data_IF_036417643844
#
_entry.id   IF_036417643844
#
_cell.length_a   1.000
_cell.length_b   1.000
_cell.length_c   1.000
_cell.angle_alpha   90.00
_cell.angle_beta   90.00
_cell.angle_gamma   90.00
#
_symmetry.space_group_name_H-M   'P 1'
#
loop_
_entity.id
_entity.type
_entity.pdbx_description
1 polymer ?
#
# COMPACT_ATOMS: atom_id res chain seq x y z
N UNK A 1 60.63 24.22 -2.11
CA UNK A 1 61.31 24.48 -0.95
C UNK A 1 59.87 24.63 0.61
N UNK A 2 60.08 23.50 0.71
CA UNK A 2 58.80 23.02 1.82
C UNK A 2 58.96 24.00 3.11
N UNK A 3 57.63 24.40 3.45
CA UNK A 3 57.31 25.75 4.59
C UNK A 3 56.65 25.16 6.11
N UNK A 4 57.63 23.60 6.54
CA UNK A 4 57.53 23.32 7.67
C UNK A 4 59.22 23.14 8.27
N UNK A 5 59.12 24.40 8.94
CA UNK A 5 60.68 24.42 9.76
C UNK A 5 60.30 24.49 11.35
N UNK A 6 59.40 23.63 11.86
CA UNK A 6 59.26 23.67 13.49
C UNK A 6 61.02 23.17 14.33
N UNK A 7 60.68 25.24 15.33
CA UNK A 7 61.51 24.98 15.54
C UNK A 7 61.44 25.08 17.09
N UNK A 8 61.83 23.85 17.92
CA UNK A 8 61.98 23.16 19.15
C UNK A 8 63.14 23.99 19.96
N UNK A 9 62.68 25.13 20.69
CA UNK A 9 63.43 25.92 21.44
C UNK A 9 62.77 26.95 22.53
N UNK A 10 62.62 26.26 23.17
CA UNK A 10 62.13 27.23 24.44
C UNK A 10 60.47 27.92 24.45
N UNK A 11 59.78 27.67 25.38
CA UNK A 11 58.70 27.61 25.73
C UNK A 11 57.60 26.51 25.40
N UNK A 12 57.68 25.06 25.95
CA UNK A 12 56.63 23.84 26.21
C UNK A 12 55.35 24.50 26.15
N UNK A 13 55.29 25.59 26.44
CA UNK A 13 53.22 25.87 27.32
C UNK A 13 52.94 26.82 26.11
N UNK A 14 53.36 26.94 24.63
CA UNK A 14 52.72 27.23 23.79
C UNK A 14 52.59 26.60 23.16
N UNK A 15 52.21 25.00 22.85
CA UNK A 15 51.89 23.92 22.56
C UNK A 15 50.50 23.13 22.79
N UNK A 16 50.68 23.26 24.49
CA UNK A 16 49.75 23.06 25.27
C UNK A 16 48.04 24.61 24.84
N UNK A 17 48.82 25.09 24.95
CA UNK A 17 47.97 26.53 24.87
C UNK A 17 47.39 26.58 23.48
N UNK A 18 47.67 26.39 22.77
CA UNK A 18 46.75 25.75 21.26
C UNK A 18 46.37 24.77 21.35
N UNK A 19 46.31 23.27 21.87
CA UNK A 19 45.74 22.08 22.16
C UNK A 19 44.49 22.93 22.57
N UNK A 20 44.14 23.27 23.81
CA UNK A 20 43.42 23.60 24.76
C UNK A 20 42.71 24.77 23.82
N UNK A 21 43.01 25.76 22.93
CA UNK A 21 41.99 26.30 22.06
C UNK A 21 41.38 25.76 21.55
N UNK A 22 42.21 25.08 20.64
CA UNK A 22 41.63 23.75 19.44
C UNK A 22 40.36 22.99 20.34
N UNK A 23 41.05 22.40 21.35
CA UNK A 23 39.74 21.60 22.37
C UNK A 23 38.68 22.53 22.35
N UNK A 24 38.84 23.80 23.09
CA UNK A 24 37.44 24.87 23.10
C UNK A 24 36.64 24.89 21.97
N UNK A 25 37.64 25.08 20.95
CA UNK A 25 36.71 25.61 19.71
C UNK A 25 35.79 24.08 19.45
N UNK A 26 36.78 23.19 19.43
CA UNK A 26 35.62 21.84 18.98
C UNK A 26 34.73 21.49 19.69
N UNK A 27 34.64 22.25 20.87
CA UNK A 27 33.57 22.01 22.21
C UNK A 27 32.63 22.93 22.04
N UNK A 28 32.82 24.28 21.45
CA UNK A 28 31.56 24.97 21.49
C UNK A 28 30.75 24.83 20.03
N UNK A 29 31.72 24.22 18.47
CA UNK A 29 31.15 23.64 17.63
C UNK A 29 29.89 22.46 17.77
N UNK A 30 30.70 21.71 19.01
CA UNK A 30 30.08 20.70 18.96
C UNK A 30 28.74 20.75 20.36
N UNK A 31 28.62 21.89 20.64
CA UNK A 31 27.49 22.22 21.82
C UNK A 31 26.25 22.32 21.14
N UNK A 32 26.67 23.29 19.85
CA UNK A 32 25.26 23.26 18.48
C UNK A 32 25.21 22.13 18.28
N UNK A 33 26.02 20.95 18.06
CA UNK A 33 25.96 20.50 17.17
C UNK A 33 24.70 19.12 17.63
N UNK A 34 24.99 19.22 18.91
CA UNK A 34 23.81 17.94 19.68
C UNK A 34 22.68 18.92 19.64
N UNK A 35 22.18 20.52 20.12
CA UNK A 35 20.78 21.27 19.84
C UNK A 35 20.57 20.57 17.91
N UNK A 36 20.92 21.01 17.44
CA UNK A 36 21.13 20.98 15.98
C UNK A 36 20.79 19.11 15.69
N UNK A 37 21.18 17.82 16.07
CA UNK A 37 20.66 17.12 16.32
C UNK A 37 19.15 16.94 16.33
N UNK A 38 19.22 17.11 17.53
CA UNK A 38 17.61 17.44 18.97
C UNK A 38 16.55 18.13 17.08
N UNK A 39 17.28 19.32 17.01
CA UNK A 39 15.99 19.89 16.25
C UNK A 39 15.64 19.08 14.93
N UNK A 40 16.97 19.12 14.50
CA UNK A 40 16.82 17.75 13.03
C UNK A 40 15.89 16.77 13.07
N UNK A 41 16.21 16.52 14.45
CA UNK A 41 14.80 15.12 14.73
C UNK A 41 13.88 15.44 15.12
N UNK A 42 13.46 16.26 15.37
CA UNK A 42 12.33 16.68 15.89
C UNK A 42 11.51 17.21 14.67
N UNK A 43 12.18 18.04 13.59
CA UNK A 43 11.50 18.06 12.34
C UNK A 43 11.03 16.97 11.76
N UNK A 44 12.08 15.38 11.38
CA UNK A 44 12.00 14.54 10.38
C UNK A 44 10.72 13.81 11.58
N UNK A 45 10.02 14.27 12.83
CA UNK A 45 9.08 13.51 13.42
C UNK A 45 7.98 13.97 12.82
N UNK A 46 8.16 15.42 12.58
CA UNK A 46 7.02 16.38 12.27
C UNK A 46 6.34 15.98 11.11
N UNK A 47 7.12 15.76 10.31
CA UNK A 47 7.07 15.37 9.02
C UNK A 47 6.28 13.68 8.75
N UNK A 48 6.91 12.72 9.55
CA UNK A 48 6.66 11.84 9.60
C UNK A 48 4.43 11.74 10.14
N UNK A 49 4.98 12.84 11.31
CA UNK A 49 3.34 12.79 11.51
C UNK A 49 2.05 13.39 10.50
N UNK A 50 2.71 14.81 9.95
CA UNK A 50 1.96 14.71 8.91
C UNK A 50 1.72 13.66 7.72
N UNK A 51 2.62 13.22 7.33
CA UNK A 51 2.81 11.87 6.33
C UNK A 51 1.67 10.97 6.69
N UNK A 52 1.91 10.63 8.38
CA UNK A 52 0.73 9.72 8.79
C UNK A 52 -1.02 9.79 8.61
N UNK A 53 -0.77 11.49 9.44
CA UNK A 53 -2.15 12.21 8.97
C UNK A 53 -2.67 12.23 7.57
N UNK A 54 -1.75 12.58 6.34
CA UNK A 54 -2.49 12.90 5.09
C UNK A 54 -2.99 11.29 4.52
N UNK A 55 -2.30 10.22 4.99
CA UNK A 55 -2.43 8.68 4.76
C UNK A 55 -3.57 8.31 5.33
N UNK A 56 -4.17 9.11 6.68
CA UNK A 56 -5.29 8.68 7.03
C UNK A 56 -6.41 9.26 6.63
N UNK A 57 -6.26 10.54 6.14
CA UNK A 57 -7.40 11.04 5.77
C UNK A 57 -7.63 10.49 4.34
N UNK A 58 -6.55 9.95 3.43
CA UNK A 58 -6.73 9.13 2.28
C UNK A 58 -7.64 8.18 2.37
N UNK A 59 -7.14 7.28 3.49
CA UNK A 59 -7.95 6.27 3.93
C UNK A 59 -9.52 6.38 4.33
N UNK A 60 -9.71 7.51 4.93
CA UNK A 60 -11.02 8.00 5.42
C UNK A 60 -12.20 8.24 4.59
N UNK A 61 -11.63 9.13 3.23
CA UNK A 61 -11.85 9.61 2.33
C UNK A 61 -12.84 8.17 1.27
N UNK A 62 -11.14 7.12 0.89
CA UNK A 62 -11.83 5.98 0.28
C UNK A 62 -12.69 5.31 0.81
N UNK A 63 -12.62 4.98 2.56
CA UNK A 63 -13.66 4.55 3.10
C UNK A 63 -15.25 5.20 3.14
N UNK A 64 -15.21 6.46 2.74
CA UNK A 64 -16.23 6.56 2.95
C UNK A 64 -17.12 7.12 1.49
N UNK A 65 -16.22 7.24 0.31
CA UNK A 65 -16.65 7.01 -0.86
C UNK A 65 -17.53 5.33 -1.12
N UNK A 66 -16.38 4.59 -0.85
CA UNK A 66 -16.63 3.05 -0.94
C UNK A 66 -18.22 3.36 0.00
N UNK A 67 -18.27 3.42 1.17
CA UNK A 67 -19.58 3.32 1.62
C UNK A 67 -20.96 4.07 0.95
N UNK A 68 -20.55 4.87 0.65
CA UNK A 68 -21.43 5.99 -0.49
C UNK A 68 -22.28 4.92 -1.26
N UNK A 69 -20.98 4.56 -2.20
CA UNK A 69 -20.95 4.12 -3.55
C UNK A 69 -22.17 2.34 -3.03
N UNK A 70 -21.62 1.66 -2.06
CA UNK A 70 -22.07 0.40 -1.35
C UNK A 70 -23.78 0.88 -1.07
N UNK A 71 -24.00 1.65 -0.56
CA UNK A 71 -24.90 2.43 0.25
C UNK A 71 -26.04 2.16 -1.07
N UNK A 72 -25.53 2.85 -2.38
CA UNK A 72 -26.27 3.51 -3.02
C UNK A 72 -26.33 2.10 -4.59
N UNK A 73 -25.36 1.16 -4.05
CA UNK A 73 -26.10 -0.22 -5.15
C UNK A 73 -26.79 -0.90 -4.77
N UNK A 74 -28.29 -0.93 -5.75
CA UNK A 74 -29.63 -1.54 -5.25
C UNK A 74 -29.41 -3.05 -5.44
N UNK A 75 -29.83 -3.51 -4.61
CA UNK A 75 -29.87 -5.27 -5.13
C UNK A 75 -29.78 -5.97 -6.76
N UNK A 76 -30.82 -4.97 -7.30
CA UNK A 76 -31.14 -5.12 -8.44
C UNK A 76 -30.08 -4.79 -9.61
N UNK A 77 -29.09 -4.19 -9.23
CA UNK A 77 -28.04 -3.73 -9.73
C UNK A 77 -26.78 -4.70 -9.75
N UNK A 78 -27.04 -5.64 -9.27
CA UNK A 78 -25.83 -7.02 -8.67
C UNK A 78 -26.53 -8.12 -9.09
N UNK A 79 -27.66 -8.10 -9.23
CA UNK A 79 -28.69 -9.40 -9.87
C UNK A 79 -28.07 -9.73 -10.63
N UNK A 80 -27.44 -11.01 -10.90
CA UNK A 80 -27.43 -11.11 -12.04
C UNK A 80 -28.41 -12.24 -13.03
N UNK A 81 -28.54 -11.59 -14.25
CA UNK A 81 -29.24 -11.65 -15.55
C UNK A 81 -29.91 -13.46 -15.60
N UNK A 82 -29.19 -13.85 -14.73
CA UNK A 82 -28.98 -15.35 -15.19
C UNK A 82 -30.16 -16.07 -13.89
N UNK A 83 -31.18 -16.84 -14.55
CA UNK A 83 -32.46 -16.73 -13.48
C UNK A 83 -32.24 -18.11 -13.04
N UNK A 84 -31.99 -19.16 -14.15
CA UNK A 84 -31.51 -20.18 -13.40
C UNK A 84 -30.40 -21.49 -14.06
N UNK A 85 -29.79 -22.68 -13.82
CA UNK A 85 -29.15 -23.68 -15.01
C UNK A 85 -29.91 -23.68 -15.71
N UNK A 86 -29.48 -24.15 -17.09
CA UNK A 86 -30.34 -24.47 -18.26
C UNK A 86 -29.82 -25.74 -18.91
N UNK A 87 -30.45 -26.55 -19.09
CA UNK A 87 -30.10 -27.69 -19.30
C UNK A 87 -30.47 -27.42 -21.29
N UNK A 88 -28.90 -27.83 -22.30
CA UNK A 88 -28.78 -27.57 -23.24
C UNK A 88 -29.66 -29.13 -24.22
N UNK A 89 -30.31 -29.23 -24.87
CA UNK A 89 -31.57 -30.04 -25.66
C UNK A 89 -30.52 -30.24 -26.77
N UNK A 90 -30.24 -29.32 -28.07
CA UNK A 90 -29.48 -29.69 -29.26
C UNK A 90 -28.26 -28.58 -29.52
N UNK A 91 -27.51 -28.74 -30.27
CA UNK A 91 -26.94 -27.95 -30.70
C UNK A 91 -26.98 -27.81 -32.38
N UNK A 92 -27.00 -26.76 -33.31
CA UNK A 92 -27.17 -26.36 -34.25
C UNK A 92 -26.31 -26.53 -35.03
N UNK A 93 -25.92 -26.85 -36.48
CA UNK A 93 -24.52 -27.05 -37.16
C UNK A 93 -23.96 -25.31 -37.10
N UNK A 94 -24.77 -24.56 -37.03
CA UNK A 94 -24.24 -22.95 -37.22
C UNK A 94 -23.85 -22.47 -35.89
N UNK A 95 -23.91 -22.95 -35.24
CA UNK A 95 -23.48 -22.73 -33.58
C UNK A 95 -24.58 -22.28 -32.73
N UNK A 96 -25.86 -21.74 -33.06
CA UNK A 96 -26.77 -21.39 -32.04
C UNK A 96 -27.31 -22.82 -31.36
N UNK A 97 -27.49 -22.75 -29.71
CA UNK A 97 -27.52 -23.61 -29.36
C UNK A 97 -29.32 -23.84 -28.65
N UNK A 98 -30.17 -24.38 -28.51
CA UNK A 98 -31.64 -25.31 -27.91
C UNK A 98 -31.55 -25.04 -26.27
N UNK A 99 -31.97 -24.46 -25.48
CA UNK A 99 -31.98 -24.43 -24.10
C UNK A 99 -33.27 -24.59 -23.53
N UNK A 100 -33.36 -25.24 -22.47
CA UNK A 100 -34.34 -25.59 -21.63
C UNK A 100 -34.78 -25.06 -20.80
N UNK A 101 -35.36 -24.17 -19.90
CA UNK A 101 -35.30 -23.72 -18.35
C UNK A 101 -35.58 -24.89 -17.33
N UNK A 102 -35.76 -24.55 -15.78
CA UNK A 102 -36.18 -24.79 -15.01
C UNK A 102 -37.33 -24.12 -14.70
N UNK A 103 -38.49 -24.54 -14.07
CA UNK A 103 -38.96 -26.14 -14.34
C UNK A 103 -39.65 -26.68 -15.59
N UNK A 104 -39.33 -27.98 -15.70
CA UNK A 104 -39.28 -28.85 -16.89
C UNK A 104 -40.40 -28.54 -17.91
N UNK A 105 -41.61 -27.99 -17.60
CA UNK A 105 -42.85 -27.32 -18.85
C UNK A 105 -42.16 -25.86 -19.34
N UNK A 106 -41.18 -25.88 -19.41
CA UNK A 106 -40.81 -24.66 -20.38
C UNK A 106 -39.90 -25.25 -21.41
N UNK A 107 -41.10 -24.41 -22.46
CA UNK A 107 -40.42 -24.53 -24.12
C UNK A 107 -39.30 -23.95 -24.31
N UNK A 108 -38.18 -25.29 -25.12
CA UNK A 108 -37.15 -24.72 -25.51
C UNK A 108 -36.81 -23.71 -26.28
N UNK A 109 -35.81 -22.55 -25.95
CA UNK A 109 -35.75 -21.86 -27.14
C UNK A 109 -34.25 -21.36 -27.40
N UNK A 110 -33.89 -20.86 -28.44
CA UNK A 110 -32.51 -20.71 -28.64
C UNK A 110 -31.68 -19.13 -28.61
N UNK A 111 -30.75 -19.98 -28.29
CA UNK A 111 -29.53 -18.47 -27.65
C UNK A 111 -28.50 -18.57 -28.80
N UNK A 112 -27.78 -17.48 -28.61
CA UNK A 112 -26.47 -17.61 -29.16
C UNK A 112 -25.61 -18.41 -28.38
N UNK A 113 -24.75 -19.36 -29.23
CA UNK A 113 -24.03 -20.71 -28.28
C UNK A 113 -22.80 -19.61 -27.67
N UNK A 114 -22.57 -18.46 -28.33
CA UNK A 114 -21.24 -17.45 -27.37
C UNK A 114 -21.83 -17.10 -26.17
N UNK A 115 -22.98 -17.15 -26.06
CA UNK A 115 -23.15 -16.32 -24.72
C UNK A 115 -23.60 -17.57 -23.35
N UNK A 116 -23.59 -18.54 -23.88
CA UNK A 116 -23.61 -19.60 -23.43
C UNK A 116 -22.72 -19.45 -22.15
N UNK A 117 -22.93 -19.88 -20.84
CA UNK A 117 -21.86 -20.24 -19.77
C UNK A 117 -21.51 -21.41 -18.97
N UNK A 118 -21.01 -22.73 -18.81
CA UNK A 118 -20.83 -23.74 -18.04
C UNK A 118 -21.25 -22.84 -16.89
N UNK A 119 -22.35 -23.80 -16.22
CA UNK A 119 -23.15 -23.75 -14.39
C UNK A 119 -21.92 -24.02 -14.00
N UNK A 120 -20.94 -23.31 -12.35
CA UNK A 120 -20.42 -23.83 -11.63
C UNK A 120 -21.08 -23.65 -10.18
N UNK A 121 -21.01 -24.74 -9.86
CA UNK A 121 -21.99 -24.92 -8.50
C UNK A 121 -21.69 -23.88 -7.09
N UNK A 122 -21.57 -23.29 -6.82
CA UNK A 122 -20.92 -22.30 -5.57
C UNK A 122 -21.15 -23.05 -4.63
N UNK A 123 -20.94 -24.17 -4.23
CA UNK A 123 -20.27 -25.68 -3.74
C UNK A 123 -18.62 -25.57 -3.57
N UNK A 124 -18.48 -25.34 -4.99
CA UNK A 124 -16.76 -25.71 -4.74
C UNK A 124 -16.32 -24.87 -5.18
N UNK A 125 -16.63 -23.45 -4.61
CA UNK A 125 -15.57 -22.25 -4.52
C UNK A 125 -15.88 -21.95 -3.58
N UNK A 126 -15.05 -22.50 -2.14
CA UNK A 126 -15.06 -21.98 -0.45
C UNK A 126 -13.34 -22.46 -0.60
N UNK A 127 -12.56 -21.27 -1.15
CA UNK A 127 -11.24 -21.31 -0.66
C UNK A 127 -11.06 -19.69 -0.92
N UNK A 128 -11.19 -18.91 -0.34
CA UNK A 128 -10.92 -17.51 -0.68
C UNK A 128 -9.59 -17.42 0.54
N UNK A 129 -8.23 -17.56 -0.06
CA UNK A 129 -7.27 -16.91 0.59
C UNK A 129 -7.53 -15.94 0.83
N UNK A 130 -7.63 -15.51 2.51
CA UNK A 130 -7.43 -14.38 3.35
C UNK A 130 -6.25 -13.79 3.07
N UNK A 131 -5.46 -13.39 2.26
CA UNK A 131 -4.30 -12.74 2.40
C UNK A 131 -3.77 -11.37 3.56
N UNK A 132 -3.92 -11.96 5.15
CA UNK A 132 -3.61 -10.93 5.91
C UNK A 132 -2.29 -10.07 5.26
N UNK A 133 -2.57 -8.98 4.79
CA UNK A 133 -1.77 -8.00 4.39
C UNK A 133 -0.66 -7.45 5.97
N UNK A 134 0.43 -7.33 6.39
CA UNK A 134 0.72 -7.71 7.35
C UNK A 134 1.46 -5.51 7.46
N UNK A 135 1.23 -5.03 8.08
CA UNK A 135 2.11 -3.91 8.30
C UNK A 135 3.70 -4.64 8.49
N UNK A 136 4.27 -3.60 7.23
CA UNK A 136 6.03 -3.98 7.58
C UNK A 136 6.22 -3.47 9.32
N UNK A 137 6.55 -4.28 9.76
CA UNK A 137 7.30 -4.01 11.09
C UNK A 137 8.43 -2.91 10.71
N UNK A 138 8.49 -1.87 11.58
CA UNK A 138 9.21 -0.12 11.71
C UNK A 138 10.96 -0.80 12.08
N UNK A 139 11.41 -1.36 11.15
CA UNK A 139 12.71 -1.63 11.97
C UNK A 139 13.04 -0.82 12.26
N UNK A 140 13.53 -1.12 14.15
CA UNK A 140 14.19 -0.43 15.24
C UNK A 140 15.28 -0.32 14.63
N UNK A 141 15.96 0.90 14.05
CA UNK A 141 17.47 0.83 14.34
C UNK A 141 18.09 1.85 15.40
#
# INVERSE_FOLDING_TARGET
>A
MSPYRIIFGKMCHLPVRIEHRANWAVQQINMDAKACEEERKLQLQELEELRLESYDAAMWYKERTKLWHNRNLRAKDLQSKWTEPYVITSIRSNGAVEIQGSPPNSEPFIVNGHRVKGFRDISELCVVEEISLRIPALSSN
#
